data_IF_204274575444
#
_entry.id   IF_204274575444
#
_cell.length_a   1.000
_cell.length_b   1.000
_cell.length_c   1.000
_cell.angle_alpha   90.00
_cell.angle_beta   90.00
_cell.angle_gamma   90.00
#
_symmetry.space_group_name_H-M   'P 1'
#
loop_
_entity.id
_entity.type
_entity.pdbx_description
1 polymer ?
#
# COMPACT_ATOMS: atom_id res chain seq x y z
N UNK A 1 4.93 -5.52 20.10
CA UNK A 1 5.36 -6.90 20.49
C UNK A 1 6.43 -7.99 19.58
N UNK A 2 7.13 -8.07 19.60
CA UNK A 2 8.70 -9.06 18.41
C UNK A 2 7.91 -10.21 18.87
N UNK A 3 7.55 -10.92 17.77
CA UNK A 3 7.16 -12.32 17.65
C UNK A 3 8.98 -12.80 16.62
N UNK A 4 9.83 -13.38 17.16
CA UNK A 4 10.99 -13.53 15.86
C UNK A 4 10.62 -15.46 15.12
N UNK A 5 11.44 -15.66 14.33
CA UNK A 5 10.96 -16.92 13.50
C UNK A 5 10.06 -18.16 14.14
N UNK A 6 9.54 -18.49 13.62
CA UNK A 6 8.58 -19.84 14.49
C UNK A 6 9.85 -20.70 14.76
N UNK A 7 9.36 -21.89 15.87
CA UNK A 7 10.16 -22.44 16.47
C UNK A 7 9.39 -24.11 16.22
N UNK A 8 10.37 -25.16 16.01
CA UNK A 8 9.43 -26.37 15.98
C UNK A 8 8.46 -26.72 17.21
N UNK A 9 8.32 -25.90 18.24
CA UNK A 9 8.08 -25.93 19.11
C UNK A 9 6.80 -24.90 19.67
N UNK A 10 6.75 -24.20 18.56
CA UNK A 10 5.27 -23.10 18.66
C UNK A 10 4.15 -23.59 18.13
N UNK A 11 2.83 -23.53 18.51
CA UNK A 11 1.39 -23.73 18.32
C UNK A 11 0.70 -22.78 18.49
N UNK A 12 0.37 -22.60 17.15
CA UNK A 12 -0.64 -21.40 17.08
C UNK A 12 -1.79 -21.76 16.96
N UNK A 13 -2.67 -22.04 17.78
CA UNK A 13 -4.26 -21.96 18.25
C UNK A 13 -5.28 -21.09 17.52
N UNK A 14 -6.01 -21.80 16.32
CA UNK A 14 -7.19 -21.31 15.56
C UNK A 14 -8.23 -21.93 16.13
N UNK A 15 -9.11 -21.23 16.56
CA UNK A 15 -10.09 -22.11 17.00
C UNK A 15 -9.86 -23.73 17.52
N UNK A 16 -10.51 -24.14 17.46
CA UNK A 16 -10.63 -25.74 17.80
C UNK A 16 -9.42 -26.91 16.84
N UNK A 17 -8.11 -25.75 16.59
CA UNK A 17 -7.42 -25.97 15.62
C UNK A 17 -6.06 -26.00 15.94
N UNK A 18 -5.24 -26.98 16.54
CA UNK A 18 -3.53 -26.45 16.39
C UNK A 18 -2.93 -26.57 15.61
N UNK A 19 -2.10 -25.41 14.75
CA UNK A 19 -0.97 -25.39 14.03
C UNK A 19 -0.01 -25.66 14.43
N UNK A 20 0.73 -27.04 14.14
CA UNK A 20 2.07 -27.00 15.09
C UNK A 20 3.39 -27.18 13.63
N UNK A 21 4.19 -26.05 13.92
CA UNK A 21 5.72 -25.80 13.07
C UNK A 21 6.42 -27.18 13.31
N UNK A 22 6.40 -28.35 12.04
CA UNK A 22 7.27 -29.26 12.11
C UNK A 22 8.73 -28.95 10.96
N UNK A 23 9.82 -29.39 12.04
CA UNK A 23 10.96 -29.23 10.80
C UNK A 23 11.11 -31.16 10.08
N UNK A 24 10.78 -30.97 8.74
CA UNK A 24 10.95 -32.14 8.42
C UNK A 24 12.16 -32.66 8.41
N UNK A 25 12.59 -33.84 9.10
CA UNK A 25 13.45 -34.77 9.20
C UNK A 25 13.74 -35.69 8.23
N UNK A 26 14.90 -35.56 7.58
CA UNK A 26 15.22 -36.59 6.33
C UNK A 26 16.23 -37.24 7.14
N UNK A 27 15.00 -38.99 7.27
CA UNK A 27 15.78 -39.77 7.93
C UNK A 27 16.48 -40.85 6.79
N UNK A 28 17.78 -40.67 7.12
CA UNK A 28 18.85 -41.32 6.25
C UNK A 28 19.53 -42.45 7.36
N UNK A 29 18.70 -43.20 7.76
CA UNK A 29 19.19 -44.52 7.80
C UNK A 29 18.03 -45.67 8.58
N UNK A 30 17.00 -46.20 7.49
CA UNK A 30 16.75 -47.92 7.63
C UNK A 30 15.46 -48.19 6.38
N UNK A 31 15.91 -49.50 6.53
CA UNK A 31 15.89 -50.19 5.16
C UNK A 31 14.51 -50.55 5.62
N UNK A 32 13.79 -51.55 4.57
CA UNK A 32 12.41 -51.92 4.94
C UNK A 32 11.90 -52.53 5.96
N UNK A 33 11.22 -51.98 7.23
CA UNK A 33 10.37 -52.94 8.18
C UNK A 33 9.19 -52.87 7.75
N UNK A 34 8.97 -54.32 7.78
CA UNK A 34 7.40 -54.92 7.56
C UNK A 34 6.96 -54.59 9.07
N UNK A 35 6.01 -53.91 9.37
CA UNK A 35 5.43 -54.12 10.24
C UNK A 35 4.05 -54.59 10.66
N UNK A 36 4.23 -55.90 11.34
CA UNK A 36 2.88 -56.88 11.76
C UNK A 36 1.88 -55.57 11.97
N UNK A 37 0.41 -56.13 12.38
CA UNK A 37 -0.64 -55.67 13.33
C UNK A 37 -0.47 -56.51 14.35
N UNK A 38 -0.54 -55.63 15.40
CA UNK A 38 -1.65 -55.64 17.06
C UNK A 38 -2.37 -54.68 17.15
N UNK A 39 -3.96 -54.69 17.28
CA UNK A 39 -4.28 -55.19 18.43
C UNK A 39 -4.88 -54.45 19.60
N UNK A 40 -5.24 -53.15 19.65
CA UNK A 40 -5.76 -52.14 20.25
C UNK A 40 -7.03 -52.05 19.37
N UNK A 41 -8.46 -51.63 19.42
CA UNK A 41 -9.53 -51.06 19.03
C UNK A 41 -9.96 -49.80 20.05
N UNK A 42 -9.60 -48.47 20.31
CA UNK A 42 -9.89 -47.37 20.51
C UNK A 42 -9.04 -45.89 20.73
N UNK A 43 -8.75 -45.55 19.81
CA UNK A 43 -8.54 -43.91 19.30
C UNK A 43 -7.83 -43.80 18.47
N UNK A 44 -8.01 -42.52 17.59
CA UNK A 44 -7.81 -41.66 16.64
C UNK A 44 -7.59 -41.90 15.33
N UNK A 45 -8.33 -41.04 13.97
CA UNK A 45 -8.37 -40.88 13.38
C UNK A 45 -6.97 -40.70 11.77
N UNK A 46 -7.39 -41.65 10.86
CA UNK A 46 -6.33 -41.38 10.53
C UNK A 46 -5.49 -40.09 9.45
N UNK A 47 -4.04 -40.18 9.79
CA UNK A 47 -2.99 -39.42 9.23
C UNK A 47 -2.32 -40.46 8.05
N UNK A 48 -3.12 -40.19 6.78
CA UNK A 48 -2.04 -40.51 5.39
C UNK A 48 -1.07 -39.39 5.30
N UNK A 49 0.25 -40.01 5.76
CA UNK A 49 1.39 -39.33 5.01
C UNK A 49 1.78 -40.17 3.52
N UNK A 50 2.04 -39.62 2.53
CA UNK A 50 2.54 -39.58 1.14
C UNK A 50 4.08 -39.07 1.22
N UNK A 51 5.04 -39.80 1.26
CA UNK A 51 6.24 -39.55 1.04
C UNK A 51 6.68 -39.84 -0.45
N UNK A 52 7.58 -38.86 -1.15
CA UNK A 52 8.36 -39.51 -2.21
C UNK A 52 9.63 -38.93 -2.25
N UNK A 53 10.29 -39.86 -2.56
CA UNK A 53 11.96 -39.65 -2.37
C UNK A 53 12.69 -39.31 -3.81
N UNK A 54 13.25 -37.82 -3.67
CA UNK A 54 14.03 -37.11 -4.68
C UNK A 54 15.32 -37.54 -4.21
N UNK A 55 16.04 -37.58 -5.49
CA UNK A 55 17.89 -37.93 -5.61
C UNK A 55 18.79 -36.66 -5.67
N UNK A 56 19.68 -36.61 -4.96
CA UNK A 56 20.69 -35.50 -4.60
C UNK A 56 20.98 -35.12 -5.80
N UNK A 57 21.20 -33.32 -6.29
CA UNK A 57 21.96 -32.53 -7.31
C UNK A 57 23.44 -32.42 -6.34
N UNK A 58 24.44 -32.29 -6.98
CA UNK A 58 25.54 -31.89 -5.67
C UNK A 58 25.59 -30.76 -6.73
N UNK A 59 26.18 -29.53 -5.54
CA UNK A 59 26.55 -28.25 -5.92
C UNK A 59 27.93 -28.29 -5.26
N UNK A 60 29.07 -27.49 -5.94
CA UNK A 60 30.24 -26.84 -5.71
C UNK A 60 30.64 -26.44 -4.71
N UNK A 61 32.07 -26.42 -3.99
CA UNK A 61 32.41 -26.12 -2.90
C UNK A 61 33.23 -24.70 -3.63
N UNK A 62 32.98 -23.75 -1.73
CA UNK A 62 34.00 -22.88 -1.58
C UNK A 62 34.98 -22.57 -0.50
N UNK A 63 36.16 -22.37 -0.94
CA UNK A 63 36.82 -22.54 0.20
C UNK A 63 36.95 -21.56 1.32
N UNK A 64 37.19 -22.11 2.90
CA UNK A 64 36.92 -21.23 3.89
C UNK A 64 38.20 -20.27 4.38
N UNK A 65 37.92 -19.34 4.93
CA UNK A 65 39.12 -18.03 5.37
C UNK A 65 38.77 -18.47 6.89
N UNK A 66 39.58 -18.62 7.68
CA UNK A 66 39.62 -18.08 9.41
C UNK A 66 39.84 -16.88 9.52
N UNK A 67 39.17 -17.04 11.38
CA UNK A 67 38.71 -15.20 12.12
C UNK A 67 39.99 -15.66 12.75
N UNK A 68 40.36 -13.95 13.18
CA UNK A 68 41.61 -13.83 14.35
C UNK A 68 41.27 -14.07 15.89
N UNK A 69 41.96 -14.17 16.97
CA UNK A 69 41.64 -14.74 18.42
C UNK A 69 41.30 -13.63 19.41
N UNK A 70 40.55 -14.17 20.08
CA UNK A 70 40.44 -13.13 21.16
C UNK A 70 40.88 -12.49 22.55
N UNK A 71 40.83 -11.84 23.08
CA UNK A 71 41.58 -11.33 24.82
C UNK A 71 40.61 -10.96 25.73
N UNK A 72 41.18 -11.18 26.82
CA UNK A 72 40.52 -11.89 28.07
C UNK A 72 39.15 -11.31 28.89
N UNK A 73 38.43 -12.21 29.62
CA UNK A 73 37.44 -11.59 30.51
C UNK A 73 37.81 -11.07 32.08
N UNK A 74 36.64 -10.67 32.39
CA UNK A 74 36.33 -9.92 33.68
C UNK A 74 35.73 -10.72 34.86
N UNK A 75 36.11 -10.88 36.14
CA UNK A 75 35.61 -11.83 36.89
C UNK A 75 34.12 -11.50 37.49
N UNK A 76 33.80 -12.34 38.16
CA UNK A 76 32.25 -12.27 38.35
C UNK A 76 31.73 -11.96 39.99
N UNK A 77 30.05 -12.10 40.24
CA UNK A 77 29.77 -10.88 41.43
C UNK A 77 29.92 -12.42 41.95
N UNK A 78 29.46 -12.00 43.50
CA UNK A 78 28.98 -13.01 44.42
C UNK A 78 26.78 -13.04 44.83
N UNK A 79 26.32 -14.36 45.10
CA UNK A 79 25.47 -14.48 45.09
C UNK A 79 24.24 -13.93 46.31
N UNK A 80 23.12 -14.36 45.69
CA UNK A 80 21.67 -14.08 46.55
C UNK A 80 20.87 -15.13 47.86
N UNK A 81 20.36 -14.68 48.68
CA UNK A 81 19.27 -15.30 49.21
C UNK A 81 18.78 -13.86 50.66
N UNK A 82 17.47 -14.04 50.97
CA UNK A 82 16.01 -14.24 51.43
C UNK A 82 15.04 -14.28 51.53
N UNK A 83 13.81 -14.43 51.31
CA UNK A 83 13.01 -14.24 52.15
C UNK A 83 11.71 -12.97 52.40
N UNK A 84 10.43 -13.11 52.01
CA UNK A 84 9.25 -12.94 52.86
C UNK A 84 9.02 -11.40 53.61
N UNK A 85 7.28 -11.43 52.82
CA UNK A 85 6.53 -11.26 54.01
C UNK A 85 5.43 -9.95 54.04
N UNK A 86 4.26 -10.13 53.70
CA UNK A 86 2.93 -9.51 53.88
C UNK A 86 2.45 -8.57 53.00
N UNK A 87 1.24 -8.69 52.38
CA UNK A 87 0.16 -8.09 52.32
C UNK A 87 -0.64 -7.72 53.51
N UNK A 88 -1.87 -6.53 53.68
CA UNK A 88 -2.83 -6.71 52.56
C UNK A 88 -3.51 -5.47 52.29
N UNK A 89 -5.04 -5.96 51.95
CA UNK A 89 -5.65 -4.83 50.70
C UNK A 89 -6.45 -3.58 51.40
N UNK A 90 -7.48 -2.86 50.94
CA UNK A 90 -8.68 -2.59 50.66
C UNK A 90 -8.69 -0.70 50.21
N UNK A 91 -9.14 -1.00 49.08
CA UNK A 91 -10.66 -0.66 48.52
C UNK A 91 -11.12 0.83 48.76
N UNK A 92 -12.06 1.61 47.70
CA UNK A 92 -12.82 2.41 47.44
C UNK A 92 -12.65 3.77 47.25
N UNK A 93 -13.15 3.87 45.71
CA UNK A 93 -13.64 5.03 45.26
C UNK A 93 -14.22 5.76 45.95
N UNK A 94 -14.75 7.22 44.84
CA UNK A 94 -15.39 8.18 44.73
C UNK A 94 -14.97 9.50 44.95
N UNK A 95 -15.20 10.20 44.05
CA UNK A 95 -16.07 12.06 43.77
C UNK A 95 -15.01 12.90 44.04
N UNK A 96 -15.11 14.14 43.22
CA UNK A 96 -14.74 15.62 43.28
C UNK A 96 -15.11 16.24 44.26
N UNK A 97 -14.08 17.51 44.11
CA UNK A 97 -14.44 18.82 43.82
C UNK A 97 -13.34 19.84 43.89
N UNK A 98 -13.59 20.83 43.22
CA UNK A 98 -12.85 21.85 42.63
C UNK A 98 -12.17 22.51 43.59
N UNK A 99 -10.65 23.50 43.60
CA UNK A 99 -10.66 24.65 43.44
C UNK A 99 -9.20 25.01 44.09
N UNK A 100 -8.80 25.77 43.10
CA UNK A 100 -6.97 26.87 43.45
C UNK A 100 -5.76 26.08 43.55
N UNK A 101 -5.22 26.59 42.21
CA UNK A 101 -3.52 26.24 42.19
C UNK A 101 -3.08 27.56 43.62
N UNK A 102 -1.51 27.36 43.45
CA UNK A 102 -1.04 27.87 42.43
C UNK A 102 0.19 27.12 42.18
N UNK A 103 0.80 27.13 40.82
CA UNK A 103 2.07 26.44 39.89
C UNK A 103 3.65 26.33 41.02
N UNK A 104 5.01 25.48 41.04
CA UNK A 104 5.91 25.28 41.28
C UNK A 104 6.76 25.26 39.92
N UNK A 105 7.71 26.29 40.65
CA UNK A 105 8.48 26.78 39.45
C UNK A 105 9.48 25.44 38.44
N UNK A 106 10.12 26.53 37.41
CA UNK A 106 10.95 25.48 36.37
C UNK A 106 12.52 25.85 36.70
N UNK A 107 12.88 24.81 37.34
CA UNK A 107 14.53 24.21 37.10
C UNK A 107 14.90 24.77 35.55
N UNK A 108 16.13 25.45 35.64
CA UNK A 108 16.38 26.22 34.74
C UNK A 108 18.32 24.92 33.85
N UNK A 109 17.79 24.30 32.68
CA UNK A 109 18.70 23.94 31.87
C UNK A 109 20.24 24.42 32.23
N UNK A 110 21.36 24.18 32.14
CA UNK A 110 22.36 24.95 31.82
C UNK A 110 22.76 25.29 30.20
N UNK A 111 23.45 26.38 29.99
CA UNK A 111 23.85 27.00 28.83
C UNK A 111 25.27 26.22 28.02
N UNK A 112 25.35 26.25 27.16
CA UNK A 112 26.53 25.70 26.26
C UNK A 112 27.36 26.69 26.26
N UNK A 113 28.79 26.23 26.75
CA UNK A 113 29.57 27.70 26.31
C UNK A 113 30.55 27.41 24.76
N UNK A 114 30.67 28.85 24.12
CA UNK A 114 30.76 28.61 22.92
C UNK A 114 33.06 28.10 22.74
N UNK A 115 32.90 26.94 21.31
CA UNK A 115 34.14 26.59 21.01
C UNK A 115 34.66 27.62 20.37
N UNK A 116 35.99 28.08 19.70
CA UNK A 116 36.53 29.37 19.13
C UNK A 116 36.79 27.98 17.95
N UNK A 117 36.15 29.05 16.79
CA UNK A 117 37.09 28.88 15.17
C UNK A 117 38.26 28.45 15.47
N UNK A 118 39.03 27.80 14.52
CA UNK A 118 40.02 27.70 13.61
C UNK A 118 40.46 29.02 12.75
N UNK A 119 41.69 29.45 12.53
CA UNK A 119 41.62 30.59 11.43
C UNK A 119 42.37 29.38 10.13
N UNK A 120 42.54 29.50 9.00
CA UNK A 120 43.06 28.94 8.31
C UNK A 120 44.62 29.24 7.69
N UNK A 121 45.25 28.69 7.74
CA UNK A 121 46.44 29.00 7.07
C UNK A 121 47.63 27.92 6.37
N UNK A 122 47.91 28.78 5.34
CA UNK A 122 48.86 27.89 4.31
C UNK A 122 48.25 27.48 3.32
N UNK A 123 48.33 28.55 2.06
CA UNK A 123 49.27 28.35 0.86
C UNK A 123 48.88 27.03 -0.26
N UNK A 124 48.76 27.69 -1.35
CA UNK A 124 48.13 27.16 -3.06
C UNK A 124 48.56 25.84 -3.41
N UNK A 125 48.36 24.56 -3.71
CA UNK A 125 48.33 23.55 -4.23
C UNK A 125 47.68 23.58 -5.44
N UNK A 126 48.24 23.85 -6.45
CA UNK A 126 48.40 23.12 -8.00
C UNK A 126 47.64 22.25 -8.31
N UNK A 127 46.92 22.12 -9.32
CA UNK A 127 46.67 20.70 -10.42
C UNK A 127 46.20 19.99 -9.29
N UNK A 128 44.28 19.65 -9.76
CA UNK A 128 44.04 18.40 -9.85
C UNK A 128 42.18 18.75 -10.44
N UNK A 129 42.04 18.91 -11.52
CA UNK A 129 40.60 19.08 -12.53
C UNK A 129 39.40 18.40 -11.74
N UNK A 130 38.80 19.44 -11.40
CA UNK A 130 37.42 19.42 -10.54
C UNK A 130 36.60 18.93 -11.86
N UNK A 131 35.92 18.65 -12.44
CA UNK A 131 34.89 17.82 -12.45
C UNK A 131 33.53 18.44 -12.40
N UNK A 132 32.64 19.27 -13.02
CA UNK A 132 31.77 19.94 -12.50
C UNK A 132 30.47 19.15 -11.76
N UNK A 133 30.10 18.53 -11.05
CA UNK A 133 28.97 17.74 -10.74
C UNK A 133 27.60 18.12 -10.95
N UNK A 134 27.38 17.39 -12.11
CA UNK A 134 26.49 18.31 -13.41
C UNK A 134 24.85 17.88 -12.74
N UNK A 135 25.20 16.99 -11.20
CA UNK A 135 23.38 16.47 -11.37
C UNK A 135 23.05 18.06 -10.34
N UNK A 136 23.14 18.74 -9.68
CA UNK A 136 22.66 19.38 -8.63
C UNK A 136 22.39 20.88 -9.71
N UNK A 137 23.19 21.25 -10.94
CA UNK A 137 22.22 22.35 -11.28
C UNK A 137 21.19 21.88 -12.30
N UNK A 138 21.27 20.36 -12.76
CA UNK A 138 19.96 19.86 -13.52
C UNK A 138 18.71 19.90 -12.72
N UNK A 139 18.80 19.46 -12.07
CA UNK A 139 17.68 19.14 -10.41
C UNK A 139 16.81 20.48 -10.58
N UNK A 140 17.53 21.51 -10.12
CA UNK A 140 17.10 22.73 -9.81
C UNK A 140 16.87 23.76 -11.29
N UNK A 141 17.22 23.42 -12.45
CA UNK A 141 16.87 23.54 -13.69
C UNK A 141 15.60 23.15 -13.43
N UNK A 142 15.48 21.81 -13.50
CA UNK A 142 14.05 21.19 -13.70
C UNK A 142 13.25 22.26 -12.47
N UNK A 143 13.40 22.19 -11.52
CA UNK A 143 12.66 22.19 -10.27
C UNK A 143 11.67 24.27 -10.75
N UNK A 144 12.53 24.79 -11.40
CA UNK A 144 11.77 26.18 -11.47
C UNK A 144 10.94 26.33 -13.00
N UNK A 145 11.58 25.48 -13.86
CA UNK A 145 10.77 25.35 -15.18
C UNK A 145 9.40 24.29 -14.45
N UNK A 146 9.43 23.60 -13.28
CA UNK A 146 8.27 23.20 -12.70
C UNK A 146 7.62 24.03 -11.95
N UNK A 147 8.26 25.02 -11.12
CA UNK A 147 7.61 26.04 -10.55
C UNK A 147 6.69 27.15 -11.76
N UNK A 148 7.50 27.47 -12.43
CA UNK A 148 7.12 28.43 -13.91
C UNK A 148 5.78 27.90 -14.50
N UNK A 149 6.02 26.25 -15.10
CA UNK A 149 4.63 25.97 -15.34
C UNK A 149 3.57 25.72 -14.80
N UNK A 150 4.18 25.97 -13.30
CA UNK A 150 2.82 25.52 -12.41
C UNK A 150 2.41 27.13 -12.46
N UNK A 151 2.77 28.13 -11.91
CA UNK A 151 2.78 29.57 -12.32
C UNK A 151 1.13 30.12 -13.54
N UNK A 152 2.35 29.72 -14.57
CA UNK A 152 0.90 29.60 -15.88
C UNK A 152 -0.07 28.79 -15.34
N UNK A 153 -0.14 27.96 -15.57
CA UNK A 153 -1.17 26.71 -15.28
C UNK A 153 -2.61 27.18 -14.29
N UNK A 154 -2.02 27.93 -13.16
CA UNK A 154 -2.60 28.98 -12.21
C UNK A 154 -3.26 29.49 -12.86
N UNK A 155 -2.58 30.69 -13.46
CA UNK A 155 -3.00 32.09 -13.87
C UNK A 155 -3.83 32.10 -14.91
N UNK A 156 -3.89 31.23 -16.07
CA UNK A 156 -4.85 30.76 -17.05
C UNK A 156 -6.28 30.13 -16.29
N UNK A 157 -5.96 29.15 -15.16
CA UNK A 157 -7.09 28.67 -15.22
C UNK A 157 -7.97 30.27 -14.01
N UNK A 158 -7.17 30.64 -13.50
CA UNK A 158 -7.63 31.84 -12.65
C UNK A 158 -8.87 32.84 -13.39
N UNK A 159 -8.02 33.12 -14.34
CA UNK A 159 -8.76 33.69 -15.79
C UNK A 159 -10.22 33.22 -16.53
N UNK A 160 -9.99 31.64 -16.51
CA UNK A 160 -10.56 30.81 -17.13
C UNK A 160 -12.36 31.04 -16.00
N UNK A 161 -11.96 31.05 -14.56
CA UNK A 161 -13.13 31.11 -13.54
C UNK A 161 -13.56 32.16 -13.66
N UNK A 162 -12.83 33.14 -13.83
CA UNK A 162 -13.23 34.77 -14.36
C UNK A 162 -14.30 34.61 -14.91
N UNK A 163 -14.00 34.33 -16.27
CA UNK A 163 -14.95 34.49 -17.72
C UNK A 163 -15.96 33.56 -17.11
N UNK A 164 -15.81 32.37 -16.98
CA UNK A 164 -17.25 31.41 -16.87
C UNK A 164 -17.77 32.15 -15.90
N UNK A 165 -17.58 32.79 -14.65
CA UNK A 165 -18.74 33.86 -13.85
C UNK A 165 -19.48 34.36 -14.14
N UNK A 166 -18.54 34.93 -14.96
CA UNK A 166 -19.42 36.31 -15.89
C UNK A 166 -20.59 36.00 -16.71
N UNK A 167 -20.36 34.48 -17.65
CA UNK A 167 -21.07 33.43 -18.46
C UNK A 167 -22.15 32.57 -17.70
N UNK A 168 -22.18 32.73 -16.39
CA UNK A 168 -22.87 31.58 -15.95
C UNK A 168 -24.52 31.46 -15.93
N UNK A 169 -24.99 32.76 -16.60
CA UNK A 169 -26.41 31.96 -17.46
C UNK A 169 -26.65 31.54 -18.33
N UNK A 170 -25.65 31.10 -19.16
CA UNK A 170 -25.95 30.29 -20.37
C UNK A 170 -24.97 28.62 -20.10
N UNK A 171 -24.25 28.16 -19.27
CA UNK A 171 -23.76 27.43 -18.65
C UNK A 171 -25.03 26.40 -18.17
N UNK A 172 -25.88 26.75 -17.62
CA UNK A 172 -26.49 26.04 -16.65
C UNK A 172 -27.30 24.83 -17.94
N UNK A 173 -27.75 25.09 -18.96
CA UNK A 173 -28.34 24.49 -20.09
C UNK A 173 -27.54 23.46 -21.08
N UNK A 174 -26.46 23.61 -20.59
CA UNK A 174 -25.33 23.07 -22.04
C UNK A 174 -25.45 21.79 -21.84
N UNK A 175 -25.32 20.55 -23.11
CA UNK A 175 -24.67 19.19 -22.95
C UNK A 175 -23.46 19.29 -22.62
N UNK A 176 -22.63 18.57 -22.14
CA UNK A 176 -20.93 18.30 -21.56
C UNK A 176 -20.00 18.35 -22.94
N UNK A 177 -20.81 18.12 -24.10
CA UNK A 177 -19.68 18.11 -25.07
C UNK A 177 -19.28 19.60 -25.71
N UNK A 178 -20.81 20.19 -25.45
CA UNK A 178 -20.93 22.12 -25.87
C UNK A 178 -20.47 22.59 -24.69
N UNK A 179 -20.32 22.12 -23.71
CA UNK A 179 -19.53 23.18 -22.56
C UNK A 179 -18.11 22.59 -22.74
N UNK A 180 -17.40 21.78 -22.79
CA UNK A 180 -15.91 21.04 -23.42
C UNK A 180 -15.87 22.20 -24.49
N UNK A 181 -16.15 22.33 -25.46
CA UNK A 181 -15.81 23.36 -26.93
C UNK A 181 -16.00 24.82 -26.44
N UNK A 182 -16.77 24.96 -25.29
CA UNK A 182 -16.82 26.44 -25.10
C UNK A 182 -15.65 26.69 -24.17
N UNK A 183 -15.05 25.37 -23.62
CA UNK A 183 -14.30 26.04 -22.26
C UNK A 183 -13.11 26.23 -23.11
N UNK A 184 -12.81 25.11 -23.89
CA UNK A 184 -11.76 25.10 -24.89
C UNK A 184 -11.39 26.23 -25.70
N UNK A 185 -12.42 27.70 -26.24
CA UNK A 185 -12.60 28.04 -26.98
C UNK A 185 -11.82 29.36 -26.30
N UNK A 186 -12.41 29.50 -24.65
CA UNK A 186 -12.45 30.55 -23.84
C UNK A 186 -10.75 30.06 -23.10
N UNK A 187 -10.44 28.69 -23.19
CA UNK A 187 -8.66 28.62 -22.57
C UNK A 187 -7.73 29.26 -24.10
N UNK A 188 -8.36 29.16 -25.33
CA UNK A 188 -7.63 29.48 -26.29
C UNK A 188 -7.61 31.23 -26.56
N UNK A 189 -8.79 31.72 -26.30
CA UNK A 189 -8.81 33.32 -25.74
C UNK A 189 -7.90 34.11 -24.85
N UNK A 190 -7.84 33.31 -23.69
CA UNK A 190 -7.31 33.83 -22.65
C UNK A 190 -5.25 33.51 -22.84
N UNK A 191 -5.11 32.77 -23.60
CA UNK A 191 -3.66 32.38 -24.00
C UNK A 191 -3.39 33.24 -24.84
N UNK A 192 -4.13 33.42 -25.99
CA UNK A 192 -3.41 34.26 -26.94
C UNK A 192 -3.29 35.29 -26.31
N UNK A 193 -4.66 36.07 -25.42
CA UNK A 193 -4.29 37.26 -24.60
C UNK A 193 -3.06 37.64 -24.05
N UNK A 194 -2.54 36.37 -23.66
CA UNK A 194 -1.45 36.34 -22.65
C UNK A 194 -0.07 36.57 -23.39
N UNK A 195 0.31 36.23 -24.90
CA UNK A 195 1.16 35.61 -25.75
C UNK A 195 2.10 36.13 -25.39
N UNK A 196 2.32 37.73 -24.98
CA UNK A 196 3.30 38.49 -24.72
C UNK A 196 4.27 38.20 -23.69
N UNK A 197 3.20 37.60 -22.91
CA UNK A 197 3.43 37.69 -21.31
C UNK A 197 4.08 36.53 -21.10
N UNK A 198 4.35 35.07 -21.84
CA UNK A 198 4.59 33.61 -22.03
C UNK A 198 6.02 33.64 -22.00
N UNK A 199 6.54 32.48 -21.40
CA UNK A 199 7.89 32.69 -22.08
C UNK A 199 8.21 31.66 -23.12
N UNK A 200 9.25 31.85 -23.70
CA UNK A 200 9.22 31.07 -25.01
C UNK A 200 9.28 29.92 -25.44
N UNK A 201 9.56 29.23 -24.29
CA UNK A 201 10.27 27.76 -24.20
C UNK A 201 8.84 26.99 -23.29
N UNK A 202 7.61 27.70 -23.06
CA UNK A 202 6.51 27.25 -22.73
C UNK A 202 5.79 26.56 -23.53
N UNK A 203 5.45 25.14 -23.90
CA UNK A 203 4.24 24.48 -24.58
C UNK A 203 3.04 25.09 -24.44
N UNK A 204 2.67 25.81 -24.85
CA UNK A 204 1.15 26.01 -25.30
C UNK A 204 -0.08 25.04 -24.98
N UNK A 205 0.46 24.18 -26.03
CA UNK A 205 -0.42 23.11 -26.55
C UNK A 205 -0.60 22.71 -25.16
N UNK A 206 0.82 22.18 -24.92
CA UNK A 206 0.67 21.06 -23.01
C UNK A 206 0.02 22.17 -22.03
N UNK A 207 0.11 23.25 -22.23
CA UNK A 207 -0.58 24.37 -20.85
C UNK A 207 -2.25 24.36 -21.40
N UNK A 208 -2.70 24.27 -22.56
CA UNK A 208 -3.76 24.42 -22.90
C UNK A 208 -5.06 22.92 -22.47
N UNK A 209 -4.14 21.97 -22.83
CA UNK A 209 -4.51 20.54 -22.49
C UNK A 209 -4.66 20.75 -20.83
N UNK A 210 -3.78 20.84 -20.08
CA UNK A 210 -3.52 20.80 -19.02
C UNK A 210 -4.57 21.38 -17.71
N UNK A 211 -5.04 22.69 -18.38
CA UNK A 211 -5.85 23.80 -17.84
C UNK A 211 -7.57 23.25 -18.41
N UNK A 212 -7.57 22.26 -19.68
CA UNK A 212 -8.81 22.06 -19.97
C UNK A 212 -8.97 20.78 -19.57
N UNK A 213 -8.23 19.70 -18.99
CA UNK A 213 -8.25 18.54 -18.68
C UNK A 213 -8.25 18.86 -16.86
N UNK A 214 -7.81 19.94 -16.22
CA UNK A 214 -8.80 20.16 -14.87
C UNK A 214 -9.76 20.87 -14.89
N UNK A 215 -10.52 21.41 -15.57
CA UNK A 215 -11.42 22.08 -16.21
C UNK A 215 -12.58 21.27 -16.27
N UNK A 216 -12.12 20.44 -16.89
CA UNK A 216 -13.75 19.05 -17.35
C UNK A 216 -13.29 17.72 -17.20
N UNK A 217 -12.08 17.42 -16.73
CA UNK A 217 -12.06 16.27 -16.71
C UNK A 217 -11.15 15.95 -14.98
N UNK A 218 -10.34 14.90 -14.40
CA UNK A 218 -9.71 15.04 -13.79
C UNK A 218 -8.32 15.37 -13.55
N UNK A 219 -7.77 16.23 -14.09
CA UNK A 219 -6.65 17.28 -14.23
C UNK A 219 -5.28 16.50 -14.03
N UNK A 220 -4.45 16.53 -13.90
CA UNK A 220 -3.20 15.45 -13.69
C UNK A 220 -3.44 14.05 -13.52
N UNK A 221 -4.94 13.80 -12.84
CA UNK A 221 -4.86 12.14 -12.68
C UNK A 221 -4.86 11.68 -13.64
N UNK A 222 -5.53 12.18 -14.79
CA UNK A 222 -5.66 11.32 -16.24
C UNK A 222 -4.55 11.10 -16.55
N UNK A 223 -3.78 11.66 -16.67
CA UNK A 223 -1.86 11.22 -17.37
C UNK A 223 -1.96 10.07 -16.06
N UNK A 224 -1.52 10.44 -15.06
CA UNK A 224 -1.12 9.43 -13.61
C UNK A 224 -1.75 7.96 -14.32
N UNK A 225 -3.15 7.93 -14.46
CA UNK A 225 -4.55 6.81 -14.19
C UNK A 225 -4.11 6.02 -15.69
N UNK A 226 -3.86 6.70 -16.66
CA UNK A 226 -3.90 5.93 -17.89
C UNK A 226 -2.16 5.23 -17.92
N UNK A 227 -1.34 5.64 -17.14
CA UNK A 227 0.18 5.34 -16.87
C UNK A 227 0.36 4.07 -16.58
N UNK A 228 0.01 2.89 -17.20
CA UNK A 228 0.00 1.22 -16.79
C UNK A 228 1.27 1.38 -15.82
N UNK A 229 2.52 2.18 -15.81
CA UNK A 229 3.52 1.93 -14.53
C UNK A 229 3.23 2.06 -13.34
N UNK A 230 2.32 3.04 -12.99
CA UNK A 230 1.48 3.25 -11.72
C UNK A 230 0.59 2.43 -11.15
N UNK A 231 0.94 2.44 -9.95
CA UNK A 231 0.30 1.46 -9.47
C UNK A 231 -0.84 2.24 -8.21
N UNK A 232 -0.19 3.19 -8.09
CA UNK A 232 -0.57 4.08 -6.31
C UNK A 232 -0.32 5.73 -7.06
N UNK A 233 -1.58 6.37 -6.88
CA UNK A 233 -1.67 7.94 -6.77
C UNK A 233 -2.10 8.34 -5.69
N UNK A 234 -0.95 8.90 -4.68
CA UNK A 234 -1.39 9.70 -3.38
C UNK A 234 -1.13 11.49 -3.54
N UNK A 235 -1.95 12.29 -3.46
CA UNK A 235 -2.51 13.40 -3.47
C UNK A 235 -2.59 13.95 -2.43
N UNK A 236 -1.45 14.72 -1.34
CA UNK A 236 -1.62 15.18 -0.35
C UNK A 236 -1.46 16.45 -0.23
N UNK A 237 -1.38 17.37 -1.01
CA UNK A 237 -1.98 18.66 -1.29
C UNK A 237 -2.08 18.68 -2.84
N UNK A 238 -2.74 19.86 -3.23
CA UNK A 238 -2.55 20.16 -4.87
C UNK A 238 -1.10 20.40 -5.26
N UNK A 239 -0.22 20.27 -4.59
CA UNK A 239 0.93 20.87 -5.22
C UNK A 239 1.83 19.91 -4.99
N UNK A 240 1.41 18.52 -4.07
CA UNK A 240 2.08 17.74 -4.01
C UNK A 240 1.73 16.32 -3.88
N UNK A 241 2.14 15.93 -5.01
CA UNK A 241 1.78 14.07 -5.75
C UNK A 241 2.49 13.38 -5.45
N UNK A 242 2.54 11.88 -5.07
CA UNK A 242 3.18 10.86 -5.05
C UNK A 242 2.46 9.57 -6.15
N UNK A 243 3.20 9.07 -6.59
CA UNK A 243 2.99 8.06 -7.16
C UNK A 243 3.83 6.75 -6.95
N UNK A 244 3.03 5.68 -7.18
CA UNK A 244 3.93 4.31 -6.94
C UNK A 244 4.11 3.89 -8.16
N UNK A 245 5.35 3.52 -8.37
CA UNK A 245 5.82 2.58 -9.70
C UNK A 245 6.81 1.60 -9.53
N UNK A 246 6.30 0.07 -9.93
CA UNK A 246 7.27 -1.21 -9.82
C UNK A 246 7.28 -1.26 -8.09
N UNK A 247 7.03 -1.18 -6.96
CA UNK A 247 7.07 -0.93 -5.49
C UNK A 247 8.07 0.04 -4.93
N UNK A 248 8.48 1.30 -5.86
CA UNK A 248 8.64 2.45 -5.17
C UNK A 248 7.97 3.66 -5.33
N UNK A 249 8.02 4.46 -4.14
CA UNK A 249 7.66 5.51 -3.76
C UNK A 249 8.09 6.90 -4.88
N UNK A 250 7.47 7.73 -5.69
CA UNK A 250 8.31 8.75 -6.28
C UNK A 250 7.58 10.17 -6.08
N UNK A 251 8.18 11.40 -6.11
CA UNK A 251 7.57 12.82 -6.20
C UNK A 251 6.62 13.08 -7.56
N UNK A 252 5.87 12.64 -8.20
CA UNK A 252 5.41 13.12 -9.13
C UNK A 252 5.97 14.73 -9.81
N UNK A 253 6.09 14.65 -11.20
CA UNK A 253 6.12 16.33 -11.55
C UNK A 253 4.87 17.03 -11.93
N UNK A 254 4.03 16.26 -12.27
CA UNK A 254 2.65 17.08 -12.26
C UNK A 254 1.80 17.09 -11.14
N UNK A 255 1.34 18.44 -11.18
CA UNK A 255 0.09 18.98 -9.70
C UNK A 255 -0.65 19.10 -10.41
N UNK A 256 -1.78 19.28 -9.26
CA UNK A 256 -3.08 20.53 -9.63
C UNK A 256 -2.25 22.14 -9.28
N UNK A 257 -3.47 22.91 -9.85
CA UNK A 257 -2.94 24.39 -9.76
C UNK A 257 -3.51 25.06 -8.74
N UNK A 258 -4.62 23.97 -7.95
CA UNK A 258 -5.41 24.87 -6.56
C UNK A 258 -5.89 23.68 -5.78
N UNK A 259 -6.25 23.83 -4.43
CA UNK A 259 -7.22 22.80 -3.77
C UNK A 259 -8.61 23.14 -4.07
N UNK A 260 -8.83 23.84 -4.93
CA UNK A 260 -10.30 23.60 -5.29
C UNK A 260 -10.29 22.73 -7.18
N UNK A 261 -9.56 22.99 -7.47
CA UNK A 261 -9.11 21.81 -8.62
C UNK A 261 -8.87 20.23 -8.04
N UNK A 262 -8.40 19.92 -6.91
CA UNK A 262 -8.42 18.84 -6.13
C UNK A 262 -9.89 18.72 -6.11
N UNK A 263 -10.76 19.40 -5.41
CA UNK A 263 -12.10 19.05 -4.68
C UNK A 263 -12.62 18.85 -6.18
N UNK A 264 -12.78 19.83 -7.42
CA UNK A 264 -13.46 19.19 -8.45
C UNK A 264 -13.28 17.86 -8.89
N UNK A 265 -11.95 17.52 -9.15
CA UNK A 265 -11.47 15.93 -9.46
C UNK A 265 -12.18 15.23 -8.62
N UNK A 266 -12.37 15.36 -7.33
CA UNK A 266 -13.33 14.51 -6.25
C UNK A 266 -14.15 14.36 -6.18
N UNK A 267 -15.06 15.56 -6.45
CA UNK A 267 -16.27 15.56 -7.12
C UNK A 267 -16.54 14.64 -7.81
N UNK A 268 -16.16 15.17 -9.48
CA UNK A 268 -16.30 13.97 -10.35
C UNK A 268 -16.16 12.77 -10.10
N UNK A 269 -15.44 12.27 -9.53
CA UNK A 269 -14.82 10.60 -9.10
C UNK A 269 -15.87 10.07 -7.76
N UNK A 270 -16.57 10.85 -7.05
CA UNK A 270 -17.21 10.31 -6.37
C UNK A 270 -18.80 10.41 -7.14
N UNK A 271 -18.90 11.54 -7.61
CA UNK A 271 -20.55 11.89 -7.83
C UNK A 271 -21.32 10.88 -8.60
N UNK A 272 -20.62 10.11 -9.78
CA UNK A 272 -21.69 9.14 -10.69
C UNK A 272 -21.50 7.95 -9.88
N UNK A 273 -20.64 7.66 -9.00
CA UNK A 273 -20.75 6.61 -8.10
C UNK A 273 -21.96 6.68 -6.56
N UNK A 274 -22.53 7.97 -6.85
CA UNK A 274 -23.30 8.30 -5.97
C UNK A 274 -23.20 8.50 -4.41
N UNK A 275 -22.16 8.42 -4.21
CA UNK A 275 -21.76 9.17 -3.09
C UNK A 275 -21.48 10.73 -2.65
N UNK A 276 -21.19 10.73 -1.96
CA UNK A 276 -21.55 12.46 -1.57
C UNK A 276 -19.75 12.89 -0.89
N UNK A 277 -19.26 14.11 -0.76
CA UNK A 277 -18.21 14.20 -0.07
C UNK A 277 -18.46 15.88 0.65
N UNK A 278 -18.80 16.53 1.42
CA UNK A 278 -18.86 17.59 1.84
C UNK A 278 -18.26 17.99 3.42
N UNK A 279 -18.65 19.39 3.92
CA UNK A 279 -18.20 19.51 5.20
C UNK A 279 -18.92 18.74 6.30
N UNK A 280 -20.00 18.08 6.14
CA UNK A 280 -20.79 17.16 6.69
C UNK A 280 -20.80 15.62 6.84
N UNK A 281 -19.70 15.07 5.70
CA UNK A 281 -19.10 14.32 5.23
C UNK A 281 -18.01 14.23 4.62
N UNK A 282 -17.03 14.57 5.70
CA UNK A 282 -15.68 15.24 4.55
C UNK A 282 -15.03 13.57 4.37
N UNK A 283 -15.61 12.90 4.93
CA UNK A 283 -14.23 11.53 3.84
C UNK A 283 -15.05 10.71 3.14
N UNK A 284 -14.00 9.58 1.81
CA UNK A 284 -15.38 9.09 1.19
C UNK A 284 -14.34 7.72 0.92
N UNK A 285 -15.46 6.55 1.11
CA UNK A 285 -14.06 5.37 0.19
C UNK A 285 -15.29 4.83 -1.01
N UNK A 286 -14.28 4.39 -2.19
CA UNK A 286 -15.06 4.39 -3.47
C UNK A 286 -14.58 3.39 -4.07
N UNK A 287 -15.15 2.93 -5.21
CA UNK A 287 -14.46 1.77 -6.30
C UNK A 287 -15.10 2.72 -7.65
N UNK A 288 -14.28 2.28 -8.50
CA UNK A 288 -14.32 3.06 -9.57
C UNK A 288 -14.54 2.09 -10.72
N UNK A 289 -15.01 2.39 -11.76
CA UNK A 289 -15.52 1.31 -12.90
C UNK A 289 -14.78 0.33 -13.26
N UNK A 290 -13.37 0.65 -13.12
CA UNK A 290 -12.02 -0.03 -13.85
C UNK A 290 -11.73 -0.69 -12.37
N UNK A 291 -12.11 -1.17 -11.52
CA UNK A 291 -12.08 -1.61 -9.68
C UNK A 291 -11.31 -1.12 -9.20
N UNK A 292 -10.44 0.38 -9.70
CA UNK A 292 -9.51 1.13 -8.59
C UNK A 292 -10.41 1.57 -7.46
N UNK A 293 -9.28 1.54 -6.54
CA UNK A 293 -9.69 2.46 -5.25
C UNK A 293 -9.65 3.42 -4.89
N UNK A 294 -10.49 4.27 -4.49
CA UNK A 294 -9.96 5.70 -3.83
C UNK A 294 -10.56 6.18 -2.94
N UNK A 295 -9.79 6.89 -1.86
CA UNK A 295 -10.12 7.08 -0.54
C UNK A 295 -9.73 8.52 -1.02
N UNK A 296 -10.66 9.62 -0.39
CA UNK A 296 -10.90 11.02 -0.29
C UNK A 296 -11.04 11.77 0.88
N UNK A 297 -10.70 12.63 1.53
CA UNK A 297 -10.37 13.15 3.13
C UNK A 297 -10.89 15.13 2.33
N UNK A 298 -11.21 15.49 2.71
CA UNK A 298 -11.59 16.97 2.71
C UNK A 298 -11.60 17.98 3.76
N UNK A 299 -11.11 19.23 3.84
CA UNK A 299 -11.41 20.66 4.82
C UNK A 299 -12.77 20.08 5.78
N UNK A 300 -12.85 20.46 6.61
CA UNK A 300 -11.92 20.88 7.93
C UNK A 300 -10.46 19.14 8.18
N UNK A 301 -10.82 18.20 7.58
CA UNK A 301 -10.25 17.28 8.21
C UNK A 301 -8.80 17.05 7.86
N UNK A 302 -8.55 16.87 6.82
CA UNK A 302 -7.64 17.86 5.36
C UNK A 302 -6.74 19.30 5.79
N UNK A 303 -6.20 19.58 7.02
CA UNK A 303 -5.64 20.60 7.57
C UNK A 303 -4.98 21.48 6.34
N UNK A 304 -3.87 20.55 5.12
CA UNK A 304 -3.44 21.18 4.28
C UNK A 304 -4.33 21.42 2.54
N UNK A 305 -5.55 21.14 3.10
CA UNK A 305 -6.35 20.80 1.76
C UNK A 305 -7.13 19.30 1.33
N UNK A 306 -7.94 19.62 0.37
CA UNK A 306 -8.40 18.48 -0.15
C UNK A 306 -7.40 17.11 -0.31
N UNK A 307 -7.28 15.62 0.17
CA UNK A 307 -6.04 14.33 -0.29
C UNK A 307 -6.90 13.66 -0.90
N UNK A 308 -6.29 12.97 -1.09
CA UNK A 308 -7.04 11.67 -2.07
C UNK A 308 -5.89 10.87 -2.35
N UNK A 309 -6.29 9.66 -2.83
CA UNK A 309 -5.30 7.91 -2.46
C UNK A 309 -6.22 7.50 -3.48
N UNK A 310 -5.60 7.07 -5.26
CA UNK A 310 -6.39 6.08 -5.39
C UNK A 310 -5.17 4.96 -5.77
N UNK A 311 -5.98 3.74 -5.80
CA UNK A 311 -4.74 2.41 -5.81
C UNK A 311 -5.94 1.43 -6.97
N UNK A 312 -4.43 1.68 -8.00
CA UNK A 312 -5.13 1.21 -9.51
C UNK A 312 -5.21 -0.16 -9.11
N UNK A 313 -6.27 -0.40 -9.89
CA UNK A 313 -6.65 -1.82 -10.07
C UNK A 313 -5.33 -2.88 -11.19
N UNK A 314 -4.95 -3.58 -10.46
CA UNK A 314 -3.77 -4.08 -11.77
C UNK A 314 -4.32 -5.03 -12.91
N UNK A 315 -4.09 -4.52 -13.39
CA UNK A 315 -4.55 -5.26 -15.24
C UNK A 315 -3.78 -6.53 -15.28
N UNK A 316 -2.02 -6.32 -14.76
CA UNK A 316 -1.37 -7.27 -15.47
C UNK A 316 -1.99 -8.49 -14.21
N UNK A 317 -1.97 -9.52 -14.83
CA UNK A 317 -2.22 -11.21 -14.24
C UNK A 317 -0.56 -11.32 -13.95
N UNK A 318 0.02 -11.71 -12.67
CA UNK A 318 1.07 -12.72 -12.51
C UNK A 318 0.69 -13.80 -12.74
N UNK A 319 1.43 -14.50 -13.61
CA UNK A 319 1.36 -16.07 -13.94
C UNK A 319 2.24 -17.12 -12.80
N UNK A 320 2.64 -18.09 -12.82
CA UNK A 320 3.63 -19.17 -12.10
C UNK A 320 4.64 -18.96 -12.84
N UNK A 321 4.97 -19.09 -13.64
CA UNK A 321 6.16 -18.58 -14.52
C UNK A 321 6.28 -17.34 -14.21
N UNK A 322 5.97 -15.81 -13.96
CA UNK A 322 6.48 -14.56 -13.79
C UNK A 322 7.29 -15.36 -12.07
N UNK A 323 6.21 -15.73 -11.09
CA UNK A 323 6.91 -15.42 -10.03
C UNK A 323 8.13 -16.83 -9.91
N UNK A 324 8.53 -17.64 -10.69
CA UNK A 324 9.74 -18.39 -11.20
C UNK A 324 10.90 -17.44 -11.25
N UNK A 325 10.44 -16.81 -12.77
CA UNK A 325 11.40 -15.80 -13.34
C UNK A 325 11.83 -14.85 -12.54
N UNK A 326 10.89 -14.08 -11.24
CA UNK A 326 11.20 -13.28 -10.22
C UNK A 326 12.49 -14.28 -9.38
N UNK A 327 12.66 -15.36 -9.28
CA UNK A 327 13.21 -16.01 -8.27
C UNK A 327 12.36 -16.34 -7.05
N UNK A 328 11.03 -15.71 -6.83
CA UNK A 328 10.55 -16.17 -6.08
C UNK A 328 10.19 -17.70 -5.30
N UNK A 329 9.79 -18.12 -6.36
CA UNK A 329 9.14 -19.81 -6.28
C UNK A 329 10.08 -20.33 -7.08
N UNK A 330 10.47 -21.54 -6.73
CA UNK A 330 11.33 -22.87 -7.46
C UNK A 330 10.19 -23.27 -8.73
N UNK A 331 10.39 -23.75 -9.50
CA UNK A 331 9.94 -25.00 -10.23
C UNK A 331 9.03 -26.18 -9.80
N UNK A 332 10.05 -26.87 -8.78
CA UNK A 332 9.38 -27.92 -7.91
C UNK A 332 7.95 -27.22 -6.90
N UNK A 333 8.11 -26.30 -6.58
CA UNK A 333 7.55 -25.86 -5.78
C UNK A 333 6.10 -25.58 -6.45
N UNK A 334 6.40 -24.69 -7.33
CA UNK A 334 4.74 -24.35 -8.21
C UNK A 334 4.22 -25.97 -8.29
N UNK A 335 4.90 -26.95 -8.80
CA UNK A 335 4.29 -28.22 -8.89
C UNK A 335 3.54 -28.67 -7.95
N UNK A 336 4.44 -28.54 -6.71
CA UNK A 336 3.93 -28.96 -5.47
C UNK A 336 2.66 -28.21 -5.09
N UNK A 337 2.76 -27.11 -5.45
CA UNK A 337 1.44 -26.13 -4.90
C UNK A 337 0.27 -26.30 -5.72
N UNK A 338 0.67 -26.79 -7.14
CA UNK A 338 -0.78 -26.59 -8.47
C UNK A 338 -0.93 -28.51 -8.06
N UNK A 339 -0.15 -29.38 -7.29
CA UNK A 339 -0.60 -30.39 -7.12
C UNK A 339 -1.91 -30.58 -5.88
N UNK A 340 -1.25 -29.62 -4.94
CA UNK A 340 -2.03 -29.28 -3.45
C UNK A 340 -3.59 -28.64 -3.77
N UNK A 341 -3.80 -27.58 -5.05
CA UNK A 341 -5.06 -27.02 -4.98
C UNK A 341 -5.37 -27.96 -6.00
N UNK A 342 -5.15 -28.86 -7.16
CA UNK A 342 -6.11 -29.36 -7.88
C UNK A 342 -6.33 -31.13 -6.52
N UNK A 343 -5.51 -31.14 -5.78
CA UNK A 343 -6.10 -32.00 -4.96
C UNK A 343 -7.22 -31.68 -3.47
N UNK A 344 -7.41 -30.21 -3.51
CA UNK A 344 -8.07 -29.22 -2.66
C UNK A 344 -7.54 -29.44 -1.21
N UNK A 345 -6.76 -29.48 -0.89
CA UNK A 345 -6.30 -29.31 0.13
C UNK A 345 -6.62 -27.93 0.87
N UNK A 346 -6.36 -27.64 1.91
CA UNK A 346 -6.79 -26.32 2.33
C UNK A 346 -5.54 -25.79 2.58
N UNK A 347 -5.42 -24.47 1.67
CA UNK A 347 -3.91 -23.35 1.62
C UNK A 347 -4.02 -22.19 2.89
N UNK A 348 -3.02 -21.96 2.95
CA UNK A 348 -2.91 -20.41 4.19
C UNK A 348 -2.13 -20.34 3.55
N UNK A 349 -1.60 -18.39 2.90
CA UNK A 349 -0.59 -18.11 2.30
C UNK A 349 -0.69 -16.93 3.78
N UNK A 350 0.90 -17.12 4.45
CA UNK A 350 1.10 -16.15 5.15
C UNK A 350 2.33 -15.49 5.36
N UNK A 351 2.13 -13.80 5.73
CA UNK A 351 3.26 -12.92 5.49
C UNK A 351 3.27 -11.35 5.49
N UNK A 352 4.47 -10.86 6.26
CA UNK A 352 3.89 -9.44 6.14
C UNK A 352 2.93 -8.62 5.14
N UNK A 353 2.85 -7.33 5.75
CA UNK A 353 2.29 -6.30 4.63
C UNK A 353 2.63 -6.20 3.09
N UNK A 354 2.66 -6.16 1.94
CA UNK A 354 3.31 -6.16 1.15
C UNK A 354 3.88 -7.30 0.77
N UNK A 355 4.52 -8.44 1.33
CA UNK A 355 4.59 -9.69 1.01
C UNK A 355 4.36 -10.35 -0.45
N UNK A 356 3.74 -9.99 -0.79
CA UNK A 356 2.80 -10.94 -2.06
C UNK A 356 1.61 -11.93 -1.52
N UNK A 357 1.52 -11.95 -0.77
CA UNK A 357 0.10 -12.93 -0.37
C UNK A 357 -0.77 -12.98 -1.29
N UNK A 358 -1.74 -12.39 -1.46
CA UNK A 358 -2.69 -11.87 -2.69
C UNK A 358 -2.40 -12.44 -3.95
N UNK A 359 -1.00 -11.69 -3.83
CA UNK A 359 -0.09 -12.34 -5.41
C UNK A 359 -0.35 -13.71 -5.77
N UNK A 360 0.27 -14.70 -4.82
CA UNK A 360 0.74 -16.06 -4.86
C UNK A 360 -1.04 -15.56 -4.45
N UNK A 361 -1.70 -15.89 -3.57
CA UNK A 361 -3.20 -16.54 -3.85
C UNK A 361 -4.16 -16.41 -5.07
N UNK A 362 -3.91 -15.22 -5.94
CA UNK A 362 -4.23 -15.24 -7.37
C UNK A 362 -3.56 -16.01 -8.28
N UNK A 363 -2.29 -16.50 -8.21
CA UNK A 363 -1.88 -17.44 -9.19
C UNK A 363 -2.42 -18.91 -8.88
N UNK A 364 -2.32 -19.34 -7.40
CA UNK A 364 -2.48 -20.26 -7.32
C UNK A 364 -4.21 -20.50 -7.41
N UNK A 365 -5.01 -19.66 -7.44
CA UNK A 365 -6.64 -19.72 -7.55
C UNK A 365 -6.49 -20.56 -9.39
N UNK A 366 -5.59 -19.63 -10.27
CA UNK A 366 -5.69 -19.63 -11.69
C UNK A 366 -5.57 -21.89 -11.80
N UNK A 367 -4.81 -22.38 -10.66
CA UNK A 367 -4.65 -24.00 -10.86
C UNK A 367 -5.88 -24.41 -10.42
N UNK A 368 -7.03 -23.73 -9.91
CA UNK A 368 -8.47 -24.25 -9.52
C UNK A 368 -9.26 -24.89 -11.22
N UNK A 369 -9.57 -26.15 -11.19
CA UNK A 369 -10.27 -27.02 -12.02
C UNK A 369 -11.23 -26.16 -12.95
N UNK A 370 -11.76 -26.13 -13.94
CA UNK A 370 -12.51 -25.15 -14.40
C UNK A 370 -14.12 -25.57 -14.49
N UNK A 371 -14.13 -26.48 -13.56
CA UNK A 371 -15.96 -27.28 -13.87
C UNK A 371 -16.11 -27.05 -12.20
N UNK A 372 -15.10 -26.26 -11.41
CA UNK A 372 -15.24 -26.00 -9.68
C UNK A 372 -15.73 -25.14 -9.48
N UNK A 373 -17.18 -24.70 -8.70
CA UNK A 373 -17.62 -23.88 -8.42
C UNK A 373 -16.68 -22.67 -7.02
N UNK A 374 -16.70 -21.92 -7.75
CA UNK A 374 -16.12 -20.85 -6.86
C UNK A 374 -16.38 -19.66 -6.28
N UNK A 375 -16.30 -19.80 -4.72
CA UNK A 375 -16.54 -18.31 -4.49
C UNK A 375 -15.67 -17.46 -3.46
N UNK A 376 -15.24 -16.15 -4.20
CA UNK A 376 -14.08 -15.26 -3.51
C UNK A 376 -15.28 -14.55 -2.27
N UNK A 377 -13.93 -14.21 -1.40
CA UNK A 377 -15.01 -13.32 -0.33
C UNK A 377 -13.43 -12.58 0.24
N UNK A 378 -13.89 -11.16 0.12
CA UNK A 378 -12.71 -9.89 -0.21
C UNK A 378 -13.23 -8.36 0.56
N UNK A 379 -12.48 -8.15 1.68
CA UNK A 379 -12.63 -6.81 2.16
C UNK A 379 -13.14 -6.10 0.64
N UNK A 380 -12.03 -6.17 -0.20
CA UNK A 380 -12.72 -5.50 -1.53
C UNK A 380 -11.83 -6.34 -2.92
N UNK A 381 -12.31 -6.84 -4.04
CA UNK A 381 -12.16 -7.12 -4.41
C UNK A 381 -10.92 -6.87 -5.10
N UNK A 382 -9.82 -8.07 -5.13
CA UNK A 382 -8.59 -7.97 -5.48
C UNK A 382 -8.05 -9.07 -6.69
N UNK A 383 -8.68 -9.89 -5.96
CA UNK A 383 -8.48 -11.37 -6.93
C UNK A 383 -9.41 -11.87 -8.33
N UNK A 384 -8.37 -11.97 -9.19
CA UNK A 384 -9.19 -12.37 -10.74
C UNK A 384 -8.76 -13.59 -11.53
N UNK A 385 -9.96 -14.51 -11.02
CA UNK A 385 -9.70 -15.92 -11.32
C UNK A 385 -10.54 -15.95 -13.06
N UNK A 386 -10.51 -16.57 -13.30
CA UNK A 386 -10.25 -17.13 -14.80
C UNK A 386 -11.62 -18.06 -15.29
N UNK A 387 -11.78 -18.56 -13.88
CA UNK A 387 -12.77 -19.72 -13.64
C UNK A 387 -14.52 -19.45 -14.16
N UNK A 388 -15.05 -20.15 -14.99
CA UNK A 388 -16.34 -19.81 -15.67
C UNK A 388 -17.39 -19.95 -14.61
N UNK A 389 -17.40 -20.70 -13.29
CA UNK A 389 -18.15 -20.81 -12.53
C UNK A 389 -17.88 -19.63 -11.24
N UNK A 390 -17.96 -18.78 -11.38
CA UNK A 390 -17.07 -17.96 -10.00
C UNK A 390 -17.98 -16.65 -9.83
N UNK A 391 -18.42 -16.91 -8.44
CA UNK A 391 -19.14 -16.05 -7.33
C UNK A 391 -17.92 -14.85 -7.15
N UNK A 392 -17.87 -13.56 -6.79
CA UNK A 392 -17.45 -12.10 -6.41
C UNK A 392 -18.05 -12.25 -5.01
N UNK A 393 -17.46 -12.28 -3.81
CA UNK A 393 -18.20 -11.44 -2.69
C UNK A 393 -17.45 -10.34 -1.98
N UNK A 394 -18.25 -9.25 -2.01
CA UNK A 394 -17.17 -7.95 -1.48
C UNK A 394 -17.85 -7.75 0.13
N UNK A 395 -16.81 -7.47 1.01
CA UNK A 395 -17.57 -6.66 2.50
C UNK A 395 -17.74 -5.32 2.15
N UNK A 396 -19.01 -5.06 2.97
CA UNK A 396 -19.06 -4.13 3.13
C UNK A 396 -19.24 -3.04 4.29
N UNK A 397 -18.41 -2.10 4.34
CA UNK A 397 -18.34 -1.59 5.42
C UNK A 397 -19.09 -1.16 6.11
N UNK A 398 -19.58 -0.21 7.43
CA UNK A 398 -20.95 0.30 7.76
C UNK A 398 -20.80 1.83 7.17
N UNK A 399 -22.35 2.24 6.99
CA UNK A 399 -22.37 4.13 6.30
C UNK A 399 -22.09 4.78 8.04
N UNK A 400 -21.65 6.07 7.43
CA UNK A 400 -22.07 6.89 8.06
C UNK A 400 -22.35 6.65 9.55
N UNK A 401 -23.80 6.37 9.48
CA UNK A 401 -24.25 6.32 10.48
C UNK A 401 -23.87 5.06 11.21
N UNK A 402 -22.99 4.48 11.05
CA UNK A 402 -22.79 3.34 11.81
C UNK A 402 -23.24 1.75 11.07
N UNK A 403 -24.23 2.11 10.30
CA UNK A 403 -25.51 0.63 9.68
C UNK A 403 -24.88 0.20 8.88
N UNK A 404 -25.61 -1.02 8.55
CA UNK A 404 -25.11 -2.25 7.29
C UNK A 404 -23.75 -2.57 6.79
N UNK A 405 -23.20 -2.20 7.88
CA UNK A 405 -21.95 -3.28 7.88
C UNK A 405 -22.39 -5.12 7.25
N UNK A 406 -21.69 -5.47 6.14
CA UNK A 406 -21.16 -6.88 5.87
C UNK A 406 -19.93 -6.93 6.21
N UNK A 407 -19.84 -7.54 7.14
CA UNK A 407 -18.13 -8.25 7.53
C UNK A 407 -17.92 -9.65 6.64
N UNK A 408 -16.91 -9.93 6.27
CA UNK A 408 -16.42 -11.32 6.00
C UNK A 408 -16.78 -12.26 6.20
N UNK A 409 -16.92 -12.58 7.80
CA UNK A 409 -17.08 -13.43 8.72
C UNK A 409 -18.60 -13.75 8.32
N UNK A 410 -19.68 -12.71 7.59
CA UNK A 410 -20.93 -12.95 7.42
C UNK A 410 -20.87 -13.32 5.97
N UNK A 411 -20.31 -13.26 5.11
CA UNK A 411 -19.81 -13.21 3.76
C UNK A 411 -19.74 -14.98 3.75
N UNK A 412 -18.50 -15.45 4.65
CA UNK A 412 -17.93 -16.82 4.69
C UNK A 412 -18.96 -18.01 5.24
N UNK A 413 -20.30 -17.22 6.22
CA UNK A 413 -20.86 -17.89 6.70
C UNK A 413 -22.19 -18.28 5.55
N UNK A 414 -22.34 -16.98 4.66
CA UNK A 414 -23.37 -17.42 3.69
C UNK A 414 -22.95 -18.43 2.58
N UNK A 415 -21.37 -17.85 2.28
CA UNK A 415 -21.22 -18.57 1.00
C UNK A 415 -21.21 -20.55 1.35
N UNK A 416 -21.19 -21.17 2.57
CA UNK A 416 -21.50 -21.92 2.88
C UNK A 416 -23.10 -22.95 2.22
N UNK A 417 -24.06 -21.80 2.08
CA UNK A 417 -25.30 -22.43 1.29
C UNK A 417 -25.54 -22.12 0.41
N UNK A 418 -24.43 -21.34 -0.51
CA UNK A 418 -23.80 -21.17 -2.14
C UNK A 418 -23.46 -22.60 -2.83
N UNK A 419 -23.26 -23.23 -2.29
CA UNK A 419 -22.42 -24.64 -2.79
C UNK A 419 -21.37 -24.58 -3.16
N UNK A 420 -20.18 -24.45 -2.94
CA UNK A 420 -19.07 -23.91 -3.21
C UNK A 420 -18.58 -25.30 -3.70
N UNK A 421 -17.49 -25.72 -4.35
CA UNK A 421 -16.13 -26.44 -4.41
C UNK A 421 -15.48 -25.60 -3.63
N UNK A 422 -15.35 -24.63 -4.02
CA UNK A 422 -14.43 -23.54 -3.12
C UNK A 422 -14.97 -22.45 -2.74
N UNK A 423 -13.69 -22.12 -1.39
CA UNK A 423 -13.74 -20.87 -0.70
C UNK A 423 -12.63 -20.20 -0.93
N UNK A 424 -12.24 -19.16 -1.64
CA UNK A 424 -10.96 -18.42 -1.20
C UNK A 424 -11.59 -17.06 -1.01
N UNK A 425 -10.62 -16.77 0.37
CA UNK A 425 -10.82 -15.86 1.00
C UNK A 425 -9.31 -14.56 0.91
N UNK A 426 -9.73 -13.54 0.10
CA UNK A 426 -8.24 -12.80 0.34
C UNK A 426 -7.82 -11.98 1.11
#
# INVERSE_FOLDING_TARGET
MRHGPLRSRDQINIGGYVIKAGVGQRDTDSGPKTVSAAEDPDDVEHVRTLIFKARPVTAPQTPRVEPPPSAPAAPPAPPAAARASAAPALDASLSAFEQTAPAPEMSAAPRPHPVPAPAPSNEPVDGAHDEPDGGATQATYARLVAQEKFKWRTRVRNELLKMMDLRRTDIGSMDERSLRKLIEGLIVEIVTSMEDQLPPDLDRALLRKHVLDEAVGLGPLEELLADESVTEIMVNAFDDIYVEKAGRLGKSEVTFSSNDAVMSAIERIVAPLGRRIDESSPMVDARLKDGSRVNAIIPPLALRGPCLTIRKFSKNKLEASDLVGFGAVSEPMVAFLKVAVEQRLNIIISGGTGSGKTTLLNVLSNFIPPGERIVTVEDAAELQLNQPHLVSLEARPANLEGKGEISIRELVKNCLRMRPDRIVVG
#
